data_IF_732704017573
#
_entry.id   IF_732704017573
#
_cell.length_a   1.000
_cell.length_b   1.000
_cell.length_c   1.000
_cell.angle_alpha   90.00
_cell.angle_beta   90.00
_cell.angle_gamma   90.00
#
_symmetry.space_group_name_H-M   'P 1'
#
loop_
_entity.id
_entity.type
_entity.pdbx_description
1 polymer ?
#
# COMPACT_ATOMS: atom_id res chain seq x y z
N UNK A 1 -57.07 -27.69 -36.47
CA UNK A 1 -56.81 -27.52 -35.12
C UNK A 1 -54.96 -27.91 -34.66
N UNK A 2 -54.21 -26.49 -34.85
CA UNK A 2 -53.13 -26.69 -34.51
C UNK A 2 -51.99 -27.24 -33.59
N UNK A 3 -51.31 -27.93 -33.81
CA UNK A 3 -50.87 -29.08 -32.33
C UNK A 3 -49.57 -28.12 -32.21
N UNK A 4 -49.53 -27.77 -30.79
CA UNK A 4 -48.64 -27.00 -30.28
C UNK A 4 -47.60 -28.16 -29.94
N UNK A 5 -46.45 -28.01 -30.66
CA UNK A 5 -44.94 -28.64 -30.57
C UNK A 5 -44.91 -28.54 -28.57
N UNK A 6 -45.42 -29.67 -27.47
CA UNK A 6 -44.39 -28.77 -26.29
C UNK A 6 -42.81 -29.66 -26.55
N UNK A 7 -42.11 -28.46 -26.51
CA UNK A 7 -40.81 -28.59 -26.79
C UNK A 7 -40.48 -29.10 -25.04
N UNK A 8 -39.62 -30.01 -25.24
CA UNK A 8 -39.07 -30.83 -23.64
C UNK A 8 -38.40 -29.80 -22.84
N UNK A 9 -38.86 -29.89 -21.72
CA UNK A 9 -38.30 -29.06 -20.76
C UNK A 9 -36.94 -29.69 -20.34
N UNK A 10 -36.65 -30.81 -21.12
CA UNK A 10 -35.27 -31.21 -20.85
C UNK A 10 -33.93 -30.34 -21.40
N UNK A 11 -34.24 -29.97 -22.31
CA UNK A 11 -33.31 -29.57 -23.31
C UNK A 11 -33.23 -27.64 -22.65
N UNK A 12 -33.94 -27.32 -22.03
CA UNK A 12 -33.78 -26.22 -20.97
C UNK A 12 -32.66 -26.46 -20.02
N UNK A 13 -32.78 -27.73 -18.99
CA UNK A 13 -32.26 -27.77 -17.77
C UNK A 13 -30.54 -28.35 -18.69
N UNK A 14 -30.97 -28.75 -19.50
CA UNK A 14 -29.21 -28.62 -20.00
C UNK A 14 -28.55 -28.03 -20.25
N UNK A 15 -29.18 -26.74 -21.02
CA UNK A 15 -28.37 -25.51 -21.48
C UNK A 15 -28.18 -24.91 -19.99
N UNK A 16 -28.90 -24.44 -19.03
CA UNK A 16 -28.49 -24.45 -17.53
C UNK A 16 -27.55 -24.93 -16.56
N UNK A 17 -27.40 -26.06 -17.28
CA UNK A 17 -26.07 -26.34 -16.65
C UNK A 17 -25.17 -26.56 -16.99
N UNK A 18 -24.87 -26.52 -18.71
CA UNK A 18 -24.04 -26.29 -19.32
C UNK A 18 -23.20 -24.98 -18.70
N UNK A 19 -23.78 -24.01 -18.74
CA UNK A 19 -23.53 -22.28 -18.09
C UNK A 19 -23.15 -21.99 -17.20
N UNK A 20 -23.82 -23.41 -16.05
CA UNK A 20 -23.36 -23.52 -14.88
C UNK A 20 -21.63 -23.68 -14.54
N UNK A 21 -21.39 -24.66 -15.28
CA UNK A 21 -20.20 -25.30 -15.73
C UNK A 21 -19.15 -24.70 -16.26
N UNK A 22 -19.37 -24.10 -17.41
CA UNK A 22 -18.76 -22.94 -17.87
C UNK A 22 -18.68 -21.57 -16.78
N UNK A 23 -19.36 -21.23 -16.32
CA UNK A 23 -19.06 -19.94 -15.23
C UNK A 23 -17.90 -20.34 -14.09
N UNK A 24 -18.08 -22.07 -14.11
CA UNK A 24 -17.45 -22.43 -12.62
C UNK A 24 -16.24 -22.25 -13.06
N UNK A 25 -15.45 -23.43 -14.27
CA UNK A 25 -14.54 -22.90 -15.13
C UNK A 25 -13.72 -21.49 -15.44
N UNK A 26 -14.76 -20.89 -15.92
CA UNK A 26 -14.44 -19.10 -15.56
C UNK A 26 -13.50 -18.63 -14.21
N UNK A 27 -14.65 -18.76 -13.58
CA UNK A 27 -13.60 -18.47 -12.10
C UNK A 27 -12.89 -18.71 -11.78
N UNK A 28 -12.71 -20.42 -12.28
CA UNK A 28 -11.74 -21.24 -11.61
C UNK A 28 -10.34 -20.53 -12.20
N UNK A 29 -10.37 -20.43 -13.53
CA UNK A 29 -9.02 -19.91 -14.43
C UNK A 29 -8.48 -18.47 -14.16
N UNK A 30 -9.70 -17.44 -13.80
CA UNK A 30 -9.67 -15.92 -12.74
C UNK A 30 -8.90 -16.08 -12.20
N UNK A 31 -9.61 -16.79 -11.12
CA UNK A 31 -8.83 -17.30 -9.87
C UNK A 31 -7.16 -18.17 -9.98
N UNK A 32 -6.72 -18.57 -10.50
CA UNK A 32 -5.73 -19.47 -10.23
C UNK A 32 -4.52 -17.86 -11.21
N UNK A 33 -5.42 -17.17 -12.56
CA UNK A 33 -4.20 -16.41 -13.09
C UNK A 33 -3.94 -15.46 -12.16
N UNK A 34 -4.73 -14.89 -11.04
CA UNK A 34 -4.87 -14.05 -10.19
C UNK A 34 -3.76 -14.22 -9.29
N UNK A 35 -3.73 -15.61 -8.71
CA UNK A 35 -2.78 -15.66 -7.81
C UNK A 35 -1.32 -16.12 -8.26
N UNK A 36 -1.44 -16.36 -9.58
CA UNK A 36 -0.39 -16.31 -10.11
C UNK A 36 0.79 -14.42 -10.79
N UNK A 37 -0.48 -13.91 -10.85
CA UNK A 37 -0.63 -12.48 -10.97
C UNK A 37 0.20 -11.97 -9.82
N UNK A 38 -0.31 -12.29 -8.64
CA UNK A 38 0.16 -11.45 -7.19
C UNK A 38 1.29 -12.10 -7.21
N UNK A 39 1.98 -13.64 -7.22
CA UNK A 39 3.14 -14.21 -6.55
C UNK A 39 4.51 -13.60 -7.92
N UNK A 40 4.12 -13.40 -8.83
CA UNK A 40 5.35 -12.86 -10.00
C UNK A 40 5.47 -11.28 -9.61
N UNK A 41 4.18 -10.44 -9.25
CA UNK A 41 4.25 -8.75 -8.52
C UNK A 41 5.24 -9.11 -7.61
N UNK A 42 4.98 -10.01 -6.41
CA UNK A 42 6.12 -10.31 -5.27
C UNK A 42 7.06 -10.02 -5.18
N UNK A 43 7.80 -11.21 -7.02
CA UNK A 43 9.01 -11.45 -7.30
C UNK A 43 9.23 -10.73 -8.17
N UNK A 44 9.14 -9.19 -8.43
CA UNK A 44 9.39 -8.12 -9.31
C UNK A 44 9.35 -8.40 -11.00
N UNK A 45 8.57 -9.49 -10.95
CA UNK A 45 8.28 -9.75 -12.24
C UNK A 45 7.34 -9.07 -13.32
N UNK A 46 7.20 -8.16 -13.31
CA UNK A 46 5.79 -6.81 -13.39
C UNK A 46 5.58 -7.06 -14.96
N UNK A 47 6.62 -7.88 -16.02
CA UNK A 47 5.90 -7.79 -17.06
C UNK A 47 4.55 -9.53 -17.04
N UNK A 48 5.38 -10.43 -16.34
CA UNK A 48 4.41 -11.55 -16.55
C UNK A 48 3.59 -11.50 -15.45
N UNK A 49 3.49 -10.18 -14.23
CA UNK A 49 2.44 -10.30 -13.29
C UNK A 49 0.91 -9.53 -13.89
N UNK A 50 1.77 -8.57 -15.31
CA UNK A 50 0.49 -7.79 -15.81
C UNK A 50 -0.23 -8.81 -16.99
N UNK A 51 0.47 -9.31 -17.16
CA UNK A 51 0.01 -10.60 -18.39
C UNK A 51 -1.22 -11.48 -17.33
N UNK A 52 -0.41 -12.03 -16.63
CA UNK A 52 -1.53 -12.78 -15.72
C UNK A 52 -2.56 -11.80 -14.78
N UNK A 53 -2.47 -10.92 -14.32
CA UNK A 53 -3.79 -10.24 -13.94
C UNK A 53 -4.79 -9.71 -15.46
N UNK A 54 -4.01 -10.20 -16.08
CA UNK A 54 -5.08 -8.95 -17.59
C UNK A 54 -5.81 -10.48 -18.09
N UNK A 55 -5.21 -11.95 -17.72
CA UNK A 55 -6.02 -12.92 -18.15
C UNK A 55 -6.76 -13.12 -17.07
N UNK A 56 -6.26 -12.76 -15.88
CA UNK A 56 -7.65 -13.27 -14.76
C UNK A 56 -8.90 -12.08 -14.96
N UNK A 57 -8.60 -10.57 -15.46
CA UNK A 57 -9.95 -10.36 -15.82
C UNK A 57 -10.35 -10.40 -17.38
N UNK A 58 -10.16 -11.08 -17.87
CA UNK A 58 -10.32 -11.61 -19.29
C UNK A 58 -11.27 -12.82 -18.77
N UNK A 59 -11.49 -13.61 -17.75
CA UNK A 59 -12.52 -14.16 -17.23
C UNK A 59 -13.20 -14.16 -16.54
N UNK A 60 -12.94 -12.93 -15.46
CA UNK A 60 -14.03 -12.44 -14.20
C UNK A 60 -13.42 -10.61 -14.03
N UNK A 61 -13.54 -10.08 -15.00
CA UNK A 61 -13.99 -8.49 -14.41
C UNK A 61 -14.42 -7.96 -13.64
N UNK A 62 -15.14 -8.88 -12.48
CA UNK A 62 -16.00 -8.53 -11.56
C UNK A 62 -15.36 -8.87 -10.10
N UNK A 63 -14.02 -9.10 -10.27
CA UNK A 63 -12.96 -9.18 -8.91
C UNK A 63 -12.54 -7.46 -8.94
N UNK A 64 -12.91 -7.17 -7.61
CA UNK A 64 -12.14 -6.09 -7.23
C UNK A 64 -10.49 -6.25 -7.09
N UNK A 65 -10.86 -7.05 -6.12
CA UNK A 65 -8.90 -7.48 -5.97
C UNK A 65 -8.03 -7.80 -7.34
N UNK A 66 -8.66 -8.43 -7.96
CA UNK A 66 -7.76 -8.39 -9.58
C UNK A 66 -7.71 -6.89 -10.07
N UNK A 67 -8.29 -6.01 -10.15
CA UNK A 67 -8.71 -4.60 -10.46
C UNK A 67 -7.53 -3.61 -9.73
N UNK A 68 -7.54 -3.74 -8.28
CA UNK A 68 -6.95 -3.45 -7.11
C UNK A 68 -5.46 -3.70 -7.79
N UNK A 69 -5.03 -5.24 -7.86
CA UNK A 69 -3.75 -5.84 -8.03
C UNK A 69 -2.73 -4.73 -9.26
N UNK A 70 -4.13 -5.03 -10.28
CA UNK A 70 -3.23 -4.61 -11.86
C UNK A 70 -3.04 -3.06 -11.53
N UNK A 71 -3.93 -1.99 -10.67
CA UNK A 71 -3.77 -1.00 -10.32
C UNK A 71 -2.52 -0.60 -10.03
N UNK A 72 -1.86 -0.97 -8.86
CA UNK A 72 -0.83 -1.07 -7.87
C UNK A 72 -0.05 -1.25 -9.01
N UNK A 73 0.30 -2.47 -9.54
CA UNK A 73 0.73 -2.68 -10.83
C UNK A 73 1.81 -1.87 -11.68
N UNK A 74 0.48 -1.31 -12.29
CA UNK A 74 0.32 0.08 -13.27
C UNK A 74 1.50 0.82 -12.73
N UNK A 75 1.04 1.20 -11.17
CA UNK A 75 1.86 2.23 -10.47
C UNK A 75 2.90 2.24 -10.29
N UNK A 76 3.48 0.96 -10.14
CA UNK A 76 5.01 0.46 -10.22
C UNK A 76 5.58 0.76 -11.39
N UNK A 77 5.13 0.39 -12.57
CA UNK A 77 5.56 0.97 -13.55
C UNK A 77 5.20 2.22 -14.40
N UNK A 78 4.70 3.12 -13.25
CA UNK A 78 4.75 4.60 -13.60
C UNK A 78 3.18 4.70 -14.72
N UNK A 79 2.75 4.00 -14.83
CA UNK A 79 1.21 4.46 -15.99
C UNK A 79 0.29 4.50 -15.12
N UNK A 80 -0.18 5.52 -14.58
CA UNK A 80 -0.71 6.37 -13.77
C UNK A 80 -2.51 6.04 -14.45
N UNK A 81 -2.84 6.55 -15.88
CA UNK A 81 -3.76 6.67 -16.00
C UNK A 81 -4.48 4.92 -15.99
N UNK A 82 -3.80 4.30 -16.59
CA UNK A 82 -4.71 2.78 -16.16
C UNK A 82 -4.48 2.44 -14.76
N UNK A 83 -3.31 3.02 -13.80
CA UNK A 83 -3.65 2.63 -12.75
C UNK A 83 -4.85 3.38 -11.72
N UNK A 84 -5.14 4.53 -12.59
CA UNK A 84 -6.55 5.32 -11.96
C UNK A 84 -7.82 4.51 -12.08
N UNK A 85 -8.06 4.28 -13.49
CA UNK A 85 -8.78 3.59 -14.21
C UNK A 85 -9.42 2.42 -13.14
N UNK A 86 -8.09 1.23 -12.99
CA UNK A 86 -8.39 0.34 -12.51
C UNK A 86 -8.71 0.67 -10.78
N UNK A 87 -8.26 1.58 -10.07
CA UNK A 87 -8.58 1.59 -8.90
C UNK A 87 -10.21 1.87 -8.73
N UNK A 88 -10.26 2.95 -9.54
CA UNK A 88 -11.95 3.42 -9.89
C UNK A 88 -13.11 2.18 -9.81
N UNK A 89 -12.79 1.50 -10.98
CA UNK A 89 -13.04 0.12 -11.14
C UNK A 89 -12.95 -0.97 -9.82
N UNK A 90 -12.19 -1.23 -9.23
CA UNK A 90 -11.87 -1.67 -8.00
C UNK A 90 -13.06 -1.08 -7.40
N UNK A 91 -13.12 -0.07 -6.77
CA UNK A 91 -13.92 0.50 -5.98
C UNK A 91 -15.43 0.64 -6.30
N UNK A 92 -15.97 1.10 -7.57
CA UNK A 92 -17.43 0.52 -8.49
C UNK A 92 -17.94 -0.70 -8.03
N UNK A 93 -16.82 -1.96 -7.91
CA UNK A 93 -17.25 -3.29 -8.04
C UNK A 93 -17.37 -3.41 -6.55
N UNK A 94 -16.97 -2.89 -5.83
CA UNK A 94 -16.88 -3.12 -3.93
C UNK A 94 -16.51 -1.88 -3.50
N UNK A 95 -17.70 -1.10 -2.92
CA UNK A 95 -18.11 -0.14 -2.50
C UNK A 95 -17.49 0.44 -1.21
N UNK A 96 -17.21 -0.80 -0.43
CA UNK A 96 -16.76 -0.73 1.28
C UNK A 96 -14.86 -1.07 1.12
N UNK A 97 -14.88 -1.62 -0.39
CA UNK A 97 -12.88 -1.39 -0.81
C UNK A 97 -12.27 -0.86 0.20
N UNK A 98 -11.80 -0.62 0.77
CA UNK A 98 -11.08 0.61 2.10
C UNK A 98 -10.08 0.62 1.36
N UNK A 99 -8.98 -0.86 1.26
CA UNK A 99 -8.10 -0.61 0.58
C UNK A 99 -7.57 0.15 -0.70
N UNK A 100 -8.31 0.10 -1.60
CA UNK A 100 -8.56 0.31 -2.73
C UNK A 100 -8.21 1.64 -2.95
N UNK A 101 -9.39 2.22 -2.07
CA UNK A 101 -9.57 3.57 -1.70
C UNK A 101 -8.70 4.36 -1.01
N UNK A 102 -7.51 3.85 0.07
CA UNK A 102 -6.12 4.15 0.03
C UNK A 102 -5.05 4.04 -0.91
N UNK A 103 -5.30 3.20 -1.33
CA UNK A 103 -4.32 3.17 -2.43
C UNK A 103 -4.74 4.09 -3.89
N UNK A 104 -6.23 4.41 -3.94
CA UNK A 104 -6.46 5.33 -4.96
C UNK A 104 -6.01 6.59 -4.71
N UNK A 105 -6.69 6.76 -3.34
CA UNK A 105 -5.82 8.28 -2.52
C UNK A 105 -4.67 8.67 -2.80
N UNK A 106 -3.63 7.48 -2.31
CA UNK A 106 -1.96 8.00 -2.44
C UNK A 106 -1.82 8.13 -4.14
N UNK A 107 -2.24 7.19 -5.10
CA UNK A 107 -2.51 8.06 -6.33
C UNK A 107 -2.45 9.15 -6.53
N UNK A 108 -3.45 9.81 -5.91
CA UNK A 108 -3.72 11.25 -6.29
C UNK A 108 -3.34 12.21 -5.58
N UNK A 109 -2.49 11.92 -4.32
CA UNK A 109 -0.91 12.67 -3.97
C UNK A 109 0.06 12.88 -4.05
N UNK A 110 0.10 11.42 -4.81
CA UNK A 110 1.50 11.48 -5.89
C UNK A 110 1.30 12.03 -7.21
N UNK A 111 0.57 11.84 -7.62
CA UNK A 111 0.56 12.29 -9.12
C UNK A 111 -1.04 12.20 -9.98
N UNK A 112 -1.22 13.18 -10.72
CA UNK A 112 0.08 14.25 -10.72
C UNK A 112 -0.36 15.72 -9.54
N UNK A 113 0.75 16.47 -9.30
CA UNK A 113 0.74 16.86 -7.91
C UNK A 113 -0.74 18.29 -7.93
N UNK A 114 -1.14 18.49 -8.86
CA UNK A 114 -2.32 19.23 -8.97
C UNK A 114 -3.82 18.49 -8.10
N UNK A 115 -3.88 17.45 -8.27
CA UNK A 115 -4.87 16.49 -7.43
C UNK A 115 -4.51 16.31 -6.26
N UNK A 116 -3.80 16.71 -5.13
CA UNK A 116 -3.22 16.34 -3.98
C UNK A 116 -4.85 16.79 -2.92
N UNK A 117 -5.94 17.89 -3.40
CA UNK A 117 -6.79 18.16 -2.64
C UNK A 117 -7.73 16.55 -2.63
N UNK A 118 -7.88 16.33 -4.25
CA UNK A 118 -8.88 15.19 -4.11
C UNK A 118 -8.06 13.99 -3.30
N UNK A 119 -6.85 13.62 -3.10
CA UNK A 119 -6.30 12.43 -2.62
C UNK A 119 -6.92 12.68 -0.89
N UNK A 120 -6.62 14.09 -0.20
CA UNK A 120 -6.88 14.69 1.06
C UNK A 120 -8.00 14.03 1.42
N UNK A 121 -9.35 14.71 -0.06
CA UNK A 121 -10.52 14.37 0.47
C UNK A 121 -11.03 13.09 0.61
N UNK A 122 -10.12 12.62 -0.07
CA UNK A 122 -10.63 10.80 0.21
C UNK A 122 -10.41 9.89 1.03
N UNK A 123 -8.59 10.68 1.51
CA UNK A 123 -8.20 9.99 2.61
C UNK A 123 -9.22 10.31 4.23
N UNK A 124 -9.47 11.84 4.11
CA UNK A 124 -10.40 12.69 5.05
C UNK A 124 -11.72 11.88 5.08
N UNK A 125 -12.79 10.93 4.62
CA UNK A 125 -13.69 10.15 4.05
C UNK A 125 -13.37 8.97 5.01
N UNK A 126 -12.12 8.58 4.26
CA UNK A 126 -11.69 7.23 4.75
C UNK A 126 -11.77 7.07 6.66
N UNK A 127 -10.34 7.68 6.98
CA UNK A 127 -10.55 8.50 8.94
C UNK A 127 -11.97 9.15 9.34
N UNK A 128 -13.04 9.18 8.85
CA UNK A 128 -14.01 9.95 9.47
C UNK A 128 -14.83 8.88 9.23
N UNK A 129 -15.10 8.17 8.97
CA UNK A 129 -15.87 6.77 8.71
C UNK A 129 -16.00 5.93 9.83
N UNK A 130 -16.46 5.70 10.81
CA UNK A 130 -16.88 4.75 12.07
C UNK A 130 -16.26 2.94 11.93
N UNK A 131 -16.54 2.79 10.74
CA UNK A 131 -16.07 1.18 10.21
C UNK A 131 -14.84 1.20 9.88
N UNK A 132 -13.97 2.23 9.64
CA UNK A 132 -13.12 2.55 9.47
C UNK A 132 -11.47 2.65 10.97
N UNK A 133 -12.28 2.71 12.43
CA UNK A 133 -12.04 2.68 13.37
C UNK A 133 -10.43 2.23 13.71
N UNK A 134 -9.59 2.89 14.75
CA UNK A 134 -8.11 2.23 14.77
C UNK A 134 -7.00 2.00 13.41
N UNK A 135 -6.55 1.08 12.97
CA UNK A 135 -5.83 0.37 12.37
C UNK A 135 -6.04 1.45 10.74
N UNK A 136 -6.93 1.19 10.54
CA UNK A 136 -7.32 1.86 8.92
C UNK A 136 -7.81 3.40 9.17
N UNK A 137 -7.66 3.63 9.70
CA UNK A 137 -8.13 5.81 10.39
C UNK A 137 -6.64 5.66 10.23
N UNK A 138 -6.06 5.00 10.99
CA UNK A 138 -4.22 5.62 11.34
C UNK A 138 -3.69 5.68 10.20
N UNK A 139 -3.91 4.48 9.20
CA UNK A 139 -3.39 4.59 7.78
C UNK A 139 -3.26 5.73 6.92
N UNK A 140 -5.27 6.53 6.90
CA UNK A 140 -5.67 7.00 6.47
C UNK A 140 -5.04 8.37 6.73
N UNK A 141 -5.09 8.55 8.28
CA UNK A 141 -4.13 9.83 8.65
C UNK A 141 -2.72 10.01 8.14
N UNK A 142 -1.82 8.86 8.11
CA UNK A 142 -0.65 8.79 7.53
C UNK A 142 -0.69 8.98 6.01
N UNK A 143 -1.66 8.62 5.16
CA UNK A 143 -1.75 9.05 3.69
C UNK A 143 -2.35 10.28 3.98
N UNK A 144 -2.93 11.13 4.66
CA UNK A 144 -2.75 12.51 4.97
C UNK A 144 -1.21 13.53 5.51
N UNK A 145 -0.74 12.74 5.99
CA UNK A 145 0.76 13.08 5.99
C UNK A 145 1.41 13.22 4.99
N UNK A 146 1.21 11.96 4.06
CA UNK A 146 1.85 11.84 2.70
C UNK A 146 1.82 13.20 2.02
N UNK A 147 0.37 13.33 1.77
CA UNK A 147 -0.32 14.52 0.94
C UNK A 147 0.02 15.64 1.27
N UNK A 148 0.06 15.90 2.77
CA UNK A 148 1.01 17.48 3.77
C UNK A 148 2.55 17.39 3.01
N UNK A 149 3.01 16.43 2.76
CA UNK A 149 4.91 16.17 3.21
C UNK A 149 4.71 16.84 1.34
N UNK A 150 4.01 16.29 0.27
CA UNK A 150 4.02 17.01 -0.73
C UNK A 150 3.74 18.16 -0.73
N UNK A 151 3.18 18.42 -0.03
CA UNK A 151 3.10 20.25 0.05
C UNK A 151 4.29 20.92 0.35
N UNK A 152 4.94 20.65 0.89
CA UNK A 152 6.23 20.48 2.19
C UNK A 152 5.47 21.24 3.14
N UNK A 153 4.47 21.18 3.78
CA UNK A 153 3.45 21.50 4.97
C UNK A 153 3.90 20.04 5.89
N UNK A 154 4.99 20.41 6.49
CA UNK A 154 6.25 19.40 7.32
C UNK A 154 5.11 19.73 9.06
N UNK A 155 4.78 20.57 9.29
CA UNK A 155 3.62 21.05 10.49
C UNK A 155 2.48 20.10 10.41
N UNK A 156 1.85 20.54 9.28
CA UNK A 156 0.81 19.87 9.10
C UNK A 156 0.68 17.93 8.77
N UNK A 157 1.80 17.84 8.55
CA UNK A 157 2.45 16.23 8.47
C UNK A 157 2.45 15.43 9.50
N UNK A 158 2.92 16.23 10.56
CA UNK A 158 3.48 15.57 12.00
C UNK A 158 2.31 16.15 12.46
N UNK A 159 0.99 16.78 12.45
CA UNK A 159 0.13 16.71 12.90
C UNK A 159 -0.70 15.52 12.21
N UNK A 160 -1.36 15.22 11.75
CA UNK A 160 -1.54 14.07 11.16
C UNK A 160 -1.30 12.71 11.46
N UNK A 161 0.14 12.79 11.67
CA UNK A 161 0.79 11.41 11.94
C UNK A 161 0.67 11.32 13.67
N UNK A 162 0.71 12.43 14.38
CA UNK A 162 0.07 12.03 15.72
C UNK A 162 -1.33 11.41 15.84
N UNK A 163 -1.94 12.17 14.76
CA UNK A 163 -3.67 11.33 15.18
C UNK A 163 -3.22 9.91 14.67
N UNK A 164 -2.61 9.94 13.78
CA UNK A 164 -2.63 8.58 13.43
C UNK A 164 -1.99 7.38 15.00
N UNK A 165 -1.11 7.87 15.38
CA UNK A 165 -0.71 7.42 16.81
C UNK A 165 -1.94 7.64 17.64
N UNK A 166 -2.93 8.41 17.84
CA UNK A 166 -3.99 8.76 18.28
C UNK A 166 -4.79 7.12 18.14
N UNK A 167 -4.86 7.36 16.95
CA UNK A 167 -6.38 6.44 16.35
C UNK A 167 -5.46 4.77 16.40
N UNK A 168 -4.18 4.50 16.57
CA UNK A 168 -3.21 3.22 16.43
C UNK A 168 -1.96 3.66 17.29
N UNK A 169 -1.56 3.53 18.43
CA UNK A 169 -0.37 4.01 18.90
C UNK A 169 0.84 3.03 18.41
N UNK A 170 0.74 2.15 17.65
CA UNK A 170 1.85 1.15 17.50
C UNK A 170 1.66 1.53 15.48
N UNK A 171 1.50 2.25 14.66
CA UNK A 171 1.44 2.36 13.40
C UNK A 171 2.75 2.28 13.13
N UNK A 172 3.47 1.45 12.88
CA UNK A 172 4.98 1.81 12.36
C UNK A 172 5.09 2.83 11.30
N UNK A 173 4.43 3.29 10.02
CA UNK A 173 4.88 4.22 9.15
C UNK A 173 4.38 5.71 10.08
N UNK A 174 3.63 6.01 11.13
CA UNK A 174 3.67 7.05 11.72
C UNK A 174 4.86 7.40 12.13
N UNK A 175 5.16 6.28 13.62
CA UNK A 175 6.40 6.32 14.09
C UNK A 175 7.73 6.38 13.66
N UNK A 176 8.14 5.91 11.98
CA UNK A 176 9.07 6.63 11.46
C UNK A 176 9.05 7.34 10.85
N UNK A 177 8.06 7.80 10.33
CA UNK A 177 7.71 9.29 9.89
C UNK A 177 8.39 10.38 11.11
N UNK A 178 7.49 10.07 11.90
CA UNK A 178 7.63 11.44 13.28
C UNK A 178 8.99 11.40 13.75
N UNK A 179 9.73 9.74 13.06
CA UNK A 179 11.42 9.88 13.97
C UNK A 179 11.66 10.66 12.83
N UNK A 180 11.83 10.74 11.32
CA UNK A 180 12.34 11.31 10.58
C UNK A 180 12.17 12.81 10.99
N UNK A 181 11.12 13.46 10.75
CA UNK A 181 10.62 15.14 11.24
C UNK A 181 11.27 15.51 12.19
N UNK A 182 11.48 14.74 13.35
CA UNK A 182 11.78 14.68 14.58
C UNK A 182 13.38 15.20 14.22
N UNK A 183 13.88 14.15 14.06
CA UNK A 183 15.53 14.06 13.71
C UNK A 183 15.93 15.82 12.53
N UNK A 184 15.67 15.55 11.66
CA UNK A 184 15.11 16.86 10.75
C UNK A 184 15.42 18.11 11.35
N UNK A 185 14.56 18.24 12.72
CA UNK A 185 14.09 19.69 13.67
C UNK A 185 15.07 19.49 14.94
N UNK A 186 15.93 18.64 14.18
CA UNK A 186 17.01 18.18 15.87
C UNK A 186 16.54 17.92 17.38
N UNK A 187 15.29 17.51 17.39
CA UNK A 187 14.70 16.81 18.46
C UNK A 187 14.83 15.42 18.62
N UNK A 188 16.39 15.59 19.10
CA UNK A 188 17.28 13.82 19.53
C UNK A 188 16.12 13.19 20.51
N UNK A 189 16.13 13.26 21.49
CA UNK A 189 15.66 12.73 22.27
C UNK A 189 14.18 12.04 21.77
N UNK A 190 13.19 13.11 21.36
CA UNK A 190 11.75 12.69 20.68
C UNK A 190 12.34 11.69 19.66
N UNK A 191 13.20 11.91 18.39
CA UNK A 191 12.96 11.28 17.35
C UNK A 191 14.11 9.35 17.51
N UNK A 192 14.73 9.36 18.51
CA UNK A 192 15.03 8.29 19.34
C UNK A 192 13.87 7.36 19.70
N UNK A 193 13.15 8.20 20.42
CA UNK A 193 11.89 7.63 21.31
C UNK A 193 10.70 6.93 20.30
N UNK A 194 10.74 7.87 18.96
CA UNK A 194 9.92 7.42 17.99
C UNK A 194 10.28 6.16 17.40
N UNK A 195 11.43 6.13 16.91
CA UNK A 195 12.29 5.28 16.86
C UNK A 195 12.77 3.97 17.49
N UNK A 196 12.29 3.61 18.81
CA UNK A 196 12.91 2.45 19.02
C UNK A 196 11.34 1.85 19.25
N UNK A 197 10.68 2.84 19.72
CA UNK A 197 8.80 2.27 19.11
C UNK A 197 8.66 1.46 17.67
N UNK A 198 9.40 2.01 16.61
CA UNK A 198 8.91 1.60 15.54
C UNK A 198 9.63 0.04 15.53
N UNK A 199 10.99 -0.04 15.83
CA UNK A 199 12.15 -1.33 15.99
C UNK A 199 10.97 -1.97 17.03
N UNK A 200 10.46 -1.73 18.16
CA UNK A 200 9.80 -2.69 19.10
C UNK A 200 8.37 -3.43 18.11
N UNK A 201 8.16 -2.60 16.81
CA UNK A 201 6.63 -3.39 16.09
C UNK A 201 7.10 -3.75 15.12
N UNK A 202 8.38 -3.27 14.58
CA UNK A 202 8.79 -4.27 12.73
C UNK A 202 10.65 -5.01 13.13
N UNK A 203 10.81 -5.87 12.11
CA UNK A 203 12.14 -5.77 12.30
C UNK A 203 12.79 -4.33 11.45
N UNK A 204 13.87 -4.07 11.92
CA UNK A 204 15.07 -2.92 11.77
C UNK A 204 15.25 -3.15 10.16
N UNK A 205 15.36 -2.32 9.14
CA UNK A 205 15.60 -1.98 7.73
C UNK A 205 17.06 -1.20 7.48
N UNK A 206 17.49 -1.53 6.45
CA UNK A 206 18.42 -0.79 6.51
C UNK A 206 18.56 0.88 6.05
N UNK A 207 17.02 1.17 6.18
CA UNK A 207 16.60 2.58 6.32
C UNK A 207 16.55 3.23 7.42
N UNK A 208 16.31 2.39 8.49
CA UNK A 208 15.76 2.61 9.78
C UNK A 208 17.09 2.70 10.89
N UNK A 209 18.10 1.79 10.84
CA UNK A 209 19.66 1.99 11.19
C UNK A 209 20.28 2.99 10.42
N UNK A 210 20.00 3.49 9.51
CA UNK A 210 20.84 4.70 9.23
C UNK A 210 20.22 6.13 10.07
N UNK A 211 18.65 6.00 9.84
CA UNK A 211 18.55 7.14 10.40
C UNK A 211 18.79 6.76 12.62
N UNK A 212 18.95 5.68 12.54
CA UNK A 212 19.18 5.49 14.16
C UNK A 212 20.82 6.33 14.10
N UNK A 213 21.75 5.71 13.24
CA UNK A 213 22.96 6.64 13.22
C UNK A 213 22.85 7.80 12.98
N UNK A 214 22.08 8.72 12.52
CA UNK A 214 21.81 10.01 11.84
C UNK A 214 21.23 10.49 13.44
N UNK A 215 20.32 10.22 13.98
CA UNK A 215 20.13 10.55 15.32
C UNK A 215 21.09 10.67 15.97
N UNK A 216 21.58 9.66 16.41
CA UNK A 216 22.40 9.40 17.57
C UNK A 216 24.18 9.95 17.15
N UNK A 217 24.10 10.67 15.96
CA UNK A 217 25.15 11.53 15.35
C UNK A 217 25.03 13.08 15.91
N UNK A 218 24.11 13.58 16.66
CA UNK A 218 23.74 14.86 17.23
C UNK A 218 24.37 15.10 18.13
N UNK A 219 24.92 16.60 18.41
CA UNK A 219 25.74 16.66 19.34
C UNK A 219 25.23 15.97 21.14
N UNK A 220 24.02 16.09 21.41
CA UNK A 220 22.99 15.15 22.21
C UNK A 220 22.72 13.96 21.92
N UNK A 221 23.38 13.29 20.43
CA UNK A 221 23.52 12.09 20.72
C UNK A 221 23.65 10.87 21.76
N UNK A 222 23.70 9.31 21.49
CA UNK A 222 24.19 8.49 22.26
C UNK A 222 25.22 7.63 21.79
N UNK A 223 26.62 7.63 21.86
CA UNK A 223 27.89 7.35 20.83
C UNK A 223 27.92 5.85 20.77
N UNK A 224 27.15 5.17 21.86
CA UNK A 224 26.72 3.69 22.40
C UNK A 224 26.10 2.96 21.24
N UNK A 225 24.51 3.62 21.50
CA UNK A 225 23.38 3.87 20.52
C UNK A 225 24.22 3.52 18.67
N UNK A 226 24.99 4.80 18.98
CA UNK A 226 25.06 5.21 17.44
C UNK A 226 25.72 3.77 16.62
N UNK A 227 26.65 3.40 17.41
CA UNK A 227 27.81 2.76 17.25
C UNK A 227 27.16 0.96 17.15
N UNK A 228 25.98 0.72 17.70
CA UNK A 228 24.60 -0.33 18.12
C UNK A 228 24.45 -0.43 16.26
N UNK A 229 23.82 0.45 16.20
CA UNK A 229 22.79 0.68 14.79
C UNK A 229 24.21 0.51 13.79
N UNK A 230 24.83 0.77 13.69
CA UNK A 230 25.85 0.82 12.68
C UNK A 230 26.80 -0.50 12.71
N UNK A 231 26.43 -1.35 13.94
CA UNK A 231 27.32 -2.69 13.51
C UNK A 231 26.06 -3.34 12.82
N UNK A 232 24.71 -3.31 13.42
CA UNK A 232 23.52 -4.37 13.00
C UNK A 232 23.48 -3.74 11.24
N UNK A 233 23.66 -2.72 10.63
CA UNK A 233 23.61 -2.32 9.64
C UNK A 233 24.60 -3.08 8.68
N UNK A 234 26.03 -3.40 9.04
CA UNK A 234 27.17 -3.75 8.51
C UNK A 234 26.92 -5.29 8.94
N UNK A 235 26.63 -6.21 9.91
CA UNK A 235 26.51 -7.51 10.27
C UNK A 235 24.62 -7.92 9.17
N UNK A 236 24.23 -7.43 9.37
CA UNK A 236 22.33 -7.68 8.75
C UNK A 236 22.67 -7.51 7.35
N UNK A 237 22.69 -6.48 6.82
CA UNK A 237 22.68 -5.84 5.50
C UNK A 237 24.00 -5.34 4.81
N UNK A 238 24.79 -6.62 5.39
CA UNK A 238 26.45 -5.98 4.03
C UNK A 238 26.42 -5.43 2.84
N UNK A 239 25.31 -6.08 2.00
CA UNK A 239 25.68 -5.81 0.50
C UNK A 239 24.80 -4.68 0.11
N UNK A 240 24.38 -3.75 1.07
CA UNK A 240 23.12 -2.80 0.99
C UNK A 240 24.17 -1.41 0.43
N UNK A 241 23.17 -0.33 -0.21
CA UNK A 241 24.26 1.09 -0.22
C UNK A 241 24.16 1.62 1.33
N UNK A 242 23.43 1.71 1.56
CA UNK A 242 23.78 2.02 3.02
C UNK A 242 24.60 1.58 4.06
N UNK A 243 25.06 0.31 3.92
CA UNK A 243 26.06 -0.37 4.61
C UNK A 243 27.18 0.28 4.03
N UNK A 244 27.24 0.34 2.66
CA UNK A 244 28.58 0.63 1.62
C UNK A 244 29.13 2.61 2.29
N UNK A 245 28.14 3.19 2.19
CA UNK A 245 28.03 4.62 2.31
C UNK A 245 28.38 4.82 4.31
N UNK A 246 28.21 4.19 5.21
CA UNK A 246 28.42 4.43 6.16
C UNK A 246 29.98 3.39 6.38
N UNK A 247 30.29 2.96 5.57
CA UNK A 247 31.80 2.72 5.68
C UNK A 247 32.90 3.53 4.68
N UNK A 248 32.38 4.27 3.75
CA UNK A 248 33.16 5.38 2.97
C UNK A 248 32.26 6.50 2.84
N UNK A 249 32.26 7.60 4.56
CA UNK A 249 32.19 8.41 4.36
C UNK A 249 32.69 9.65 3.53
N UNK A 250 31.65 10.23 2.24
CA UNK A 250 32.13 10.89 1.97
C UNK A 250 32.40 11.99 2.34
#
# INVERSE_FOLDING_TARGET
>A
MPRFLKLPALSLALLLAACATEKDFNKSVAEANFKLGIGYMQSGHFEVATEKLLKSLQFDDTNPEAHNALAVLYEEIREYGPAETHYKRAIELKSDYTLAKINYARLLCNHPPTRIAEGEAQFQAIAADPANAGVTAADAYVGLALCAGKRNDIAQAETWLRKALESNSNNPAALYQLAQISQTQNKTLQARAFLQRYHGQTRPTPQSLVLGVLIESAPDGDSQLRQEYATLLRSQFPNTDEARRLNNPQ
#
